data_IF_635171945367
#
_entry.id   IF_635171945367
#
_cell.length_a   1.000
_cell.length_b   1.000
_cell.length_c   1.000
_cell.angle_alpha   90.00
_cell.angle_beta   90.00
_cell.angle_gamma   90.00
#
_symmetry.space_group_name_H-M   'P 1'
#
loop_
_entity.id
_entity.type
_entity.pdbx_description
1 polymer ?
#
# COMPACT_ATOMS: atom_id res chain seq x y z
N UNK A 1 -20.93 37.03 -74.04
CA UNK A 1 -19.77 36.33 -73.21
C UNK A 1 -19.59 36.45 -72.27
N UNK A 2 -20.61 35.66 -71.33
CA UNK A 2 -20.29 35.95 -69.77
C UNK A 2 -19.41 34.75 -69.15
N UNK A 3 -18.22 34.77 -68.19
CA UNK A 3 -17.61 33.85 -67.80
C UNK A 3 -17.60 33.78 -66.88
N UNK A 4 -18.60 32.47 -66.48
CA UNK A 4 -19.02 31.67 -65.31
C UNK A 4 -17.93 31.41 -64.58
N UNK A 5 -17.61 32.18 -62.95
CA UNK A 5 -16.98 31.55 -61.90
C UNK A 5 -17.65 30.02 -61.33
N UNK A 6 -16.89 28.92 -61.42
CA UNK A 6 -17.21 27.55 -60.95
C UNK A 6 -16.88 27.83 -59.59
N UNK A 7 -17.89 27.45 -59.11
CA UNK A 7 -17.74 27.53 -57.48
C UNK A 7 -17.52 25.57 -56.96
N UNK A 8 -16.42 25.66 -56.00
CA UNK A 8 -15.77 24.67 -56.03
C UNK A 8 -16.28 24.65 -54.15
N UNK A 9 -16.97 23.58 -53.59
CA UNK A 9 -16.72 23.44 -52.00
C UNK A 9 -16.06 23.50 -50.83
N UNK A 10 -16.01 23.98 -49.88
CA UNK A 10 -15.59 24.06 -48.36
C UNK A 10 -15.23 22.63 -48.52
N UNK A 11 -13.49 23.11 -48.05
CA UNK A 11 -12.95 21.87 -47.49
C UNK A 11 -12.31 22.57 -45.82
N UNK A 12 -12.74 21.61 -45.23
CA UNK A 12 -12.50 21.96 -43.37
C UNK A 12 -11.16 21.00 -43.47
N UNK A 13 -10.34 21.50 -42.45
CA UNK A 13 -9.28 20.87 -42.21
C UNK A 13 -9.49 19.68 -41.02
N UNK A 14 -9.54 18.54 -40.79
CA UNK A 14 -9.89 17.77 -40.15
C UNK A 14 -8.81 16.75 -40.91
N UNK A 15 -7.47 16.60 -40.26
CA UNK A 15 -6.94 15.16 -39.86
C UNK A 15 -5.50 15.59 -39.70
N UNK A 16 -5.67 16.21 -38.02
CA UNK A 16 -4.51 16.01 -37.08
C UNK A 16 -4.08 14.16 -36.42
N UNK A 17 -3.27 13.52 -37.32
CA UNK A 17 -2.97 12.15 -37.12
C UNK A 17 -2.12 12.95 -35.99
N UNK A 18 -3.25 12.76 -34.55
CA UNK A 18 -2.06 12.26 -33.30
C UNK A 18 -1.97 10.84 -33.04
N UNK A 19 -0.87 10.91 -33.47
CA UNK A 19 0.35 9.72 -32.92
C UNK A 19 0.29 9.60 -31.67
N UNK A 20 -0.70 8.75 -31.03
CA UNK A 20 -1.07 8.68 -29.53
C UNK A 20 0.51 8.58 -28.79
N UNK A 21 1.18 9.02 -27.27
CA UNK A 21 2.42 8.84 -26.73
C UNK A 21 1.90 7.44 -26.44
N UNK A 22 3.21 6.39 -26.97
CA UNK A 22 3.01 4.93 -26.40
C UNK A 22 3.75 4.64 -24.85
N UNK A 23 4.26 5.93 -24.70
CA UNK A 23 5.00 5.64 -23.18
C UNK A 23 4.01 6.28 -21.89
N UNK A 24 2.98 6.79 -21.72
CA UNK A 24 2.15 6.96 -20.41
C UNK A 24 1.39 5.91 -20.11
N UNK A 25 0.41 5.22 -21.05
CA UNK A 25 -0.41 4.15 -20.45
C UNK A 25 -0.09 3.30 -20.05
N UNK A 26 1.46 3.00 -19.86
CA UNK A 26 2.08 1.55 -19.29
C UNK A 26 1.98 1.82 -17.73
N UNK A 27 2.81 2.82 -17.80
CA UNK A 27 2.88 3.20 -16.26
C UNK A 27 1.49 3.81 -15.60
N UNK A 28 0.37 4.28 -16.12
CA UNK A 28 -0.67 4.19 -15.56
C UNK A 28 -1.19 3.40 -15.72
N UNK A 29 -1.16 2.41 -16.18
CA UNK A 29 -2.03 1.03 -15.99
C UNK A 29 -1.68 0.15 -14.65
N UNK A 30 -0.01 0.09 -14.84
CA UNK A 30 0.64 -0.51 -14.19
C UNK A 30 0.53 -0.10 -12.46
N UNK A 31 -0.01 1.61 -12.45
CA UNK A 31 0.48 1.90 -11.14
C UNK A 31 -1.19 2.50 -11.02
N UNK A 32 -2.17 2.35 -11.87
CA UNK A 32 -3.39 2.08 -11.22
C UNK A 32 -4.12 0.53 -11.49
N UNK A 33 -3.87 -0.54 -11.60
CA UNK A 33 -3.68 -1.55 -11.39
C UNK A 33 -3.55 -1.82 -10.05
N UNK A 34 -2.31 -1.66 -9.34
CA UNK A 34 -2.03 -1.30 -7.54
C UNK A 34 -3.57 0.07 -7.26
N UNK A 35 -3.52 0.80 -7.71
CA UNK A 35 -4.24 1.93 -6.97
C UNK A 35 -5.49 2.59 -8.00
N UNK A 36 -6.64 2.45 -7.06
CA UNK A 36 -8.09 2.82 -7.88
C UNK A 36 -8.20 4.66 -8.07
N UNK A 37 -8.02 5.01 -9.44
CA UNK A 37 -8.62 6.12 -9.63
C UNK A 37 -10.24 6.47 -9.72
N UNK A 38 -10.36 7.55 -8.93
CA UNK A 38 -11.79 7.69 -8.63
C UNK A 38 -11.82 8.23 -10.07
N UNK A 39 -13.34 8.40 -10.49
CA UNK A 39 -14.16 9.89 -11.26
C UNK A 39 -14.46 10.52 -10.29
N UNK A 40 -14.29 12.23 -10.53
CA UNK A 40 -14.97 12.89 -9.36
C UNK A 40 -15.70 12.98 -9.46
N UNK A 41 -16.89 12.92 -8.43
CA UNK A 41 -17.53 13.84 -8.23
C UNK A 41 -17.93 14.86 -7.22
N UNK A 42 -18.84 16.01 -7.87
CA UNK A 42 -18.09 16.95 -7.29
C UNK A 42 -19.21 16.83 -6.50
N UNK A 43 -18.53 16.96 -5.13
CA UNK A 43 -18.99 17.63 -3.38
C UNK A 43 -19.39 19.04 -3.17
N UNK A 44 -19.98 19.73 -3.10
CA UNK A 44 -19.85 21.13 -2.74
C UNK A 44 -19.90 21.39 -1.28
N UNK A 45 -19.00 22.04 -1.13
CA UNK A 45 -19.31 23.22 0.03
C UNK A 45 -19.35 22.87 1.34
N UNK A 46 -18.94 22.54 2.07
CA UNK A 46 -18.56 23.06 3.61
C UNK A 46 -17.42 23.33 4.58
N UNK A 47 -16.34 24.31 3.57
CA UNK A 47 -14.99 24.28 4.76
C UNK A 47 -15.10 25.23 4.78
N UNK A 48 -14.82 26.06 5.80
CA UNK A 48 -14.80 27.44 6.10
C UNK A 48 -14.60 27.45 7.89
N UNK A 49 -15.13 26.69 8.37
CA UNK A 49 -14.74 26.87 9.92
C UNK A 49 -14.27 25.88 10.67
N UNK A 50 -13.33 25.30 9.95
CA UNK A 50 -12.35 24.57 10.58
C UNK A 50 -10.95 24.52 10.97
N UNK A 51 -10.20 25.88 10.11
CA UNK A 51 -8.75 26.50 9.61
C UNK A 51 -8.58 26.98 11.24
N UNK A 52 -9.61 27.69 11.68
CA UNK A 52 -9.02 28.58 12.81
C UNK A 52 -8.48 27.78 14.10
N UNK A 53 -9.06 26.59 14.51
CA UNK A 53 -8.92 25.57 15.43
C UNK A 53 -7.81 24.75 15.66
N UNK A 54 -7.29 24.24 14.30
CA UNK A 54 -6.29 23.18 14.23
C UNK A 54 -4.59 24.12 14.49
N UNK A 55 -4.64 25.66 14.67
CA UNK A 55 -3.81 26.33 14.78
C UNK A 55 -3.20 26.82 16.00
N UNK A 56 -4.10 26.24 16.90
CA UNK A 56 -3.36 25.77 18.37
C UNK A 56 -3.06 25.06 19.21
N UNK A 57 -3.10 23.27 18.37
CA UNK A 57 -3.03 22.24 19.16
C UNK A 57 -1.43 21.29 18.68
N UNK A 58 -0.68 22.18 17.43
CA UNK A 58 0.52 21.45 16.70
C UNK A 58 1.64 22.21 17.24
N UNK A 59 1.99 22.03 18.13
CA UNK A 59 3.42 22.77 18.73
C UNK A 59 3.85 21.26 19.42
N UNK A 60 4.00 19.95 19.31
CA UNK A 60 4.15 18.75 19.66
C UNK A 60 5.13 18.73 18.32
N UNK A 61 6.82 18.98 18.88
CA UNK A 61 7.97 18.30 17.96
C UNK A 61 7.61 17.09 17.16
N UNK A 62 7.31 16.97 15.86
CA UNK A 62 6.70 15.57 15.40
C UNK A 62 8.56 15.17 15.17
N UNK A 63 8.48 13.83 15.90
CA UNK A 63 9.88 13.01 15.76
C UNK A 63 9.70 12.83 14.62
N UNK A 64 11.38 12.19 14.03
CA UNK A 64 11.69 11.99 12.71
C UNK A 64 11.60 10.83 12.26
N UNK A 65 11.06 9.98 11.74
CA UNK A 65 11.25 8.98 10.81
C UNK A 65 12.52 8.69 10.81
N UNK A 66 12.98 7.53 11.23
CA UNK A 66 14.05 6.85 10.86
C UNK A 66 14.28 6.16 10.40
N UNK A 67 15.22 5.86 9.50
CA UNK A 67 15.49 5.00 7.93
C UNK A 67 16.72 4.13 7.91
N UNK A 68 16.89 2.65 8.40
CA UNK A 68 18.01 1.94 8.08
C UNK A 68 17.91 0.78 7.23
N UNK A 69 18.81 0.17 7.07
CA UNK A 69 18.80 -1.06 6.69
C UNK A 69 19.11 -2.47 7.40
N UNK A 70 18.35 -3.31 7.67
CA UNK A 70 18.70 -4.38 8.36
C UNK A 70 19.11 -5.65 7.32
N UNK A 71 20.00 -6.36 7.98
CA UNK A 71 20.12 -7.87 7.29
C UNK A 71 19.52 -8.88 8.41
N UNK A 72 18.08 -9.54 7.58
CA UNK A 72 17.40 -10.18 8.46
C UNK A 72 17.92 -11.83 7.04
N UNK A 73 18.24 -12.85 8.43
CA UNK A 73 18.14 -14.52 7.61
C UNK A 73 18.92 -14.03 5.93
N UNK A 74 20.53 -13.47 6.62
CA UNK A 74 21.25 -12.70 5.20
C UNK A 74 20.52 -11.60 3.80
N UNK A 75 19.22 -11.70 4.29
CA UNK A 75 18.83 -10.43 2.83
C UNK A 75 18.49 -9.06 3.42
N UNK A 76 19.04 -8.24 2.68
CA UNK A 76 18.93 -6.68 3.02
C UNK A 76 17.82 -5.67 3.02
N UNK A 77 16.97 -5.67 4.13
CA UNK A 77 15.86 -4.90 4.32
C UNK A 77 16.11 -3.66 4.60
N UNK A 78 15.08 -2.83 3.76
CA UNK A 78 14.66 -1.16 4.27
C UNK A 78 13.68 -1.29 5.39
N UNK A 79 14.14 -0.51 6.69
CA UNK A 79 13.02 -0.63 7.77
C UNK A 79 13.00 0.76 8.24
N UNK A 80 11.77 1.53 8.38
CA UNK A 80 11.44 2.84 8.39
C UNK A 80 10.71 2.94 9.82
N UNK A 81 11.62 3.45 10.95
CA UNK A 81 11.19 3.72 12.81
C UNK A 81 10.88 4.43 12.86
N UNK A 82 9.94 4.67 14.01
CA UNK A 82 10.03 5.60 14.88
C UNK A 82 10.18 5.01 16.79
N UNK A 83 10.97 5.45 17.62
CA UNK A 83 11.49 5.01 18.81
C UNK A 83 10.65 5.60 19.99
N UNK A 84 10.08 4.80 20.50
CA UNK A 84 9.51 5.59 21.90
C UNK A 84 10.40 5.41 23.21
N UNK A 85 10.84 6.43 24.14
CA UNK A 85 11.51 6.08 25.22
C UNK A 85 10.56 5.09 26.21
N UNK A 86 9.76 5.27 26.35
CA UNK A 86 8.93 4.14 27.34
C UNK A 86 7.50 3.89 26.38
N UNK A 87 8.34 2.92 25.17
CA UNK A 87 6.78 2.07 24.71
C UNK A 87 6.25 1.44 25.41
N UNK A 88 4.68 1.39 25.14
CA UNK A 88 3.81 0.46 26.26
C UNK A 88 3.73 -0.99 25.28
N UNK A 89 3.66 -0.62 23.59
CA UNK A 89 3.76 -1.73 22.73
C UNK A 89 4.46 -1.22 22.24
N UNK A 90 4.69 -2.25 20.97
CA UNK A 90 5.07 -2.12 19.72
C UNK A 90 4.17 -2.10 18.28
N UNK A 91 4.07 -1.55 17.28
CA UNK A 91 3.58 -1.93 16.39
C UNK A 91 4.75 -2.10 15.16
N UNK A 92 4.21 -3.03 14.38
CA UNK A 92 4.66 -3.79 13.77
C UNK A 92 4.03 -3.89 12.34
N UNK A 93 4.55 -2.50 11.43
CA UNK A 93 3.70 -2.51 10.33
C UNK A 93 4.05 -3.16 8.74
N UNK A 94 3.46 -4.10 8.28
CA UNK A 94 3.80 -4.93 7.13
C UNK A 94 3.14 -4.18 5.75
N UNK A 95 3.97 -3.80 4.94
CA UNK A 95 3.43 -3.29 3.86
C UNK A 95 2.91 -3.85 2.75
N UNK A 96 1.78 -3.56 1.91
CA UNK A 96 1.27 -4.65 0.81
C UNK A 96 2.45 -4.20 -0.04
N UNK A 97 1.98 -5.30 -1.42
CA UNK A 97 2.81 -5.10 -2.67
C UNK A 97 2.67 -4.05 -3.95
N UNK A 98 3.49 -2.85 -4.16
CA UNK A 98 5.05 -3.18 -3.47
C UNK A 98 4.97 -2.92 -2.29
N UNK A 99 5.82 -3.57 -1.40
CA UNK A 99 6.28 -3.29 -0.16
C UNK A 99 7.36 -1.81 -0.18
N UNK A 100 7.26 -1.44 -0.51
CA UNK A 100 8.59 -0.32 -0.35
C UNK A 100 8.59 0.60 1.16
N UNK A 101 8.70 0.94 2.15
CA UNK A 101 8.35 1.33 3.44
C UNK A 101 8.36 3.19 3.60
N UNK A 102 8.70 3.66 2.12
CA UNK A 102 9.07 5.05 1.72
C UNK A 102 7.29 5.76 1.76
N UNK A 103 6.83 4.44 1.16
CA UNK A 103 5.02 5.01 0.51
C UNK A 103 4.63 5.07 1.63
N UNK A 104 4.67 4.92 3.30
CA UNK A 104 3.99 4.70 4.50
C UNK A 104 4.54 5.73 5.67
N UNK A 105 5.66 7.09 5.34
CA UNK A 105 6.28 7.30 5.79
C UNK A 105 4.60 8.42 6.49
N UNK A 106 4.28 9.20 5.88
CA UNK A 106 2.97 10.15 6.27
C UNK A 106 2.13 9.62 7.14
N UNK A 107 2.01 7.81 6.93
CA UNK A 107 1.12 7.08 7.96
C UNK A 107 1.70 6.99 9.00
N UNK A 108 3.09 6.19 9.02
CA UNK A 108 3.83 6.23 10.26
C UNK A 108 3.93 7.15 11.38
N UNK A 109 4.18 8.53 11.07
CA UNK A 109 4.49 10.10 11.26
C UNK A 109 3.22 9.90 11.84
N UNK A 110 1.59 10.17 11.08
CA UNK A 110 0.61 10.67 11.56
C UNK A 110 0.23 9.45 12.80
N UNK A 111 0.22 8.32 12.67
CA UNK A 111 0.17 7.41 13.44
C UNK A 111 0.83 7.16 14.71
N UNK A 112 2.44 7.70 15.17
CA UNK A 112 3.31 7.87 16.05
C UNK A 112 2.35 9.19 16.47
N UNK A 113 2.07 10.43 15.74
CA UNK A 113 1.38 11.72 16.80
C UNK A 113 -0.04 10.96 17.08
N UNK A 114 -0.75 10.13 16.83
CA UNK A 114 -1.98 10.03 17.08
C UNK A 114 -2.09 8.83 18.41
N UNK A 115 -1.02 8.31 18.71
CA UNK A 115 -0.38 7.56 19.90
C UNK A 115 0.42 8.10 20.86
N UNK A 116 0.51 9.39 20.53
CA UNK A 116 1.16 10.15 22.10
C UNK A 116 2.10 9.98 21.96
N UNK A 117 3.17 9.19 21.16
CA UNK A 117 4.43 8.69 21.15
C UNK A 117 4.30 7.39 22.72
N UNK A 118 3.08 6.49 22.71
CA UNK A 118 3.29 5.24 23.68
C UNK A 118 3.73 4.32 22.91
N UNK A 119 3.95 4.54 21.88
CA UNK A 119 4.68 3.10 21.14
C UNK A 119 6.01 3.42 20.23
N UNK A 120 6.21 2.50 20.18
CA UNK A 120 7.37 2.29 18.93
C UNK A 120 7.15 1.69 18.06
N UNK A 121 6.91 2.36 16.73
CA UNK A 121 6.63 1.87 15.58
C UNK A 121 7.73 1.50 14.60
N UNK A 122 7.70 0.44 13.62
CA UNK A 122 8.64 -0.26 12.84
C UNK A 122 7.83 -0.82 11.61
N UNK A 123 7.82 -0.07 10.64
CA UNK A 123 7.71 -0.64 9.20
C UNK A 123 9.01 -1.35 8.57
N UNK A 124 8.79 -2.85 8.13
CA UNK A 124 9.50 -3.52 7.74
C UNK A 124 9.00 -3.73 5.98
N UNK A 125 10.09 -3.32 5.36
CA UNK A 125 10.16 -3.34 3.60
C UNK A 125 10.15 -5.07 3.54
N UNK A 126 9.33 -5.14 2.18
CA UNK A 126 9.59 -6.40 1.35
C UNK A 126 10.90 -6.81 1.00
N UNK A 127 11.62 -7.91 1.30
CA UNK A 127 12.85 -8.07 0.39
C UNK A 127 12.81 -7.60 -1.32
N UNK A 128 13.95 -7.34 -1.90
CA UNK A 128 14.29 -6.54 -2.82
C UNK A 128 13.23 -5.28 -3.14
N UNK A 129 12.73 -4.88 -2.63
CA UNK A 129 11.83 -3.70 -3.03
C UNK A 129 12.09 -2.69 -2.32
N UNK A 130 13.87 -2.26 -2.73
CA UNK A 130 14.85 -1.67 -2.17
C UNK A 130 15.15 -0.67 -3.59
N UNK A 131 15.90 0.27 -2.75
CA UNK A 131 16.58 1.51 -3.87
C UNK A 131 17.80 0.73 -4.99
N UNK A 132 18.65 -0.45 -3.86
CA UNK A 132 19.69 -1.32 -4.27
C UNK A 132 19.26 -2.32 -4.64
N UNK A 133 19.69 -2.77 -5.65
CA UNK A 133 20.07 -4.80 -5.56
C UNK A 133 20.63 -5.10 -4.85
N UNK A 134 20.46 -5.54 -3.44
CA UNK A 134 21.36 -6.57 -2.26
C UNK A 134 21.34 -7.62 -2.95
N UNK A 135 20.41 -8.73 -3.38
CA UNK A 135 20.05 -9.86 -3.41
C UNK A 135 20.89 -10.03 -5.16
N UNK A 136 21.14 -9.55 -5.99
CA UNK A 136 21.67 -10.00 -7.10
C UNK A 136 20.75 -10.43 -7.96
N UNK A 137 19.39 -9.84 -8.00
CA UNK A 137 18.41 -9.90 -8.91
C UNK A 137 17.43 -11.19 -8.16
N UNK A 138 17.71 -11.86 -7.60
CA UNK A 138 17.06 -13.24 -6.25
C UNK A 138 15.46 -12.67 -6.29
N UNK A 139 14.55 -13.59 -6.73
CA UNK A 139 12.76 -13.24 -6.79
C UNK A 139 12.70 -14.07 -5.15
N UNK A 140 11.83 -13.31 -4.97
CA UNK A 140 11.10 -13.55 -3.48
C UNK A 140 9.86 -14.09 -3.25
N UNK A 141 9.11 -15.29 -3.37
CA UNK A 141 7.96 -15.39 -3.11
C UNK A 141 7.11 -15.20 -1.93
N UNK A 142 5.95 -14.61 -1.65
CA UNK A 142 5.20 -14.62 -1.04
C UNK A 142 5.46 -15.17 0.77
N UNK A 143 5.83 -16.89 0.50
CA UNK A 143 5.80 -17.89 1.88
C UNK A 143 8.04 -17.33 2.03
N UNK A 144 8.31 -16.85 1.26
CA UNK A 144 9.72 -16.36 1.79
C UNK A 144 9.76 -14.78 2.42
N UNK A 145 8.81 -14.08 1.48
CA UNK A 145 8.12 -12.81 2.53
C UNK A 145 7.80 -12.95 4.10
N UNK A 146 7.33 -13.89 4.06
CA UNK A 146 6.34 -14.30 5.68
C UNK A 146 7.87 -14.52 6.18
N UNK A 147 8.39 -16.01 6.00
CA UNK A 147 9.43 -16.32 6.65
C UNK A 147 10.50 -15.47 6.81
N UNK A 148 10.85 -14.20 6.44
CA UNK A 148 11.67 -13.50 6.28
C UNK A 148 11.08 -12.25 7.65
N UNK A 149 9.41 -11.86 7.64
CA UNK A 149 9.12 -11.41 8.94
C UNK A 149 9.09 -12.20 10.24
N UNK A 150 9.14 -13.23 10.40
CA UNK A 150 8.99 -13.83 11.11
C UNK A 150 10.26 -14.21 11.75
N UNK A 151 11.70 -14.25 10.48
CA UNK A 151 13.03 -13.91 11.33
C UNK A 151 13.19 -12.78 12.25
N UNK A 152 12.74 -11.60 11.69
CA UNK A 152 12.49 -10.37 11.68
C UNK A 152 11.92 -10.27 13.27
N UNK A 153 11.06 -10.78 13.49
CA UNK A 153 10.75 -10.95 15.04
C UNK A 153 11.33 -11.35 15.94
N UNK A 154 11.94 -12.80 15.67
CA UNK A 154 13.05 -13.66 16.19
C UNK A 154 13.66 -12.69 16.67
N UNK A 155 14.90 -12.08 15.47
CA UNK A 155 16.09 -11.21 15.87
C UNK A 155 15.74 -9.99 16.98
N UNK A 156 14.73 -9.56 16.16
CA UNK A 156 14.69 -7.82 16.84
C UNK A 156 13.90 -7.54 17.74
N UNK A 157 12.33 -8.31 17.89
CA UNK A 157 11.63 -8.41 18.75
C UNK A 157 11.68 -9.23 19.73
N UNK A 158 12.18 -10.32 19.55
CA UNK A 158 12.04 -11.59 20.40
C UNK A 158 12.13 -10.81 21.98
N UNK A 159 13.38 -10.20 22.37
CA UNK A 159 13.83 -9.57 23.18
C UNK A 159 12.46 -8.72 23.67
N UNK A 160 12.16 -8.05 22.95
CA UNK A 160 11.18 -6.96 23.74
C UNK A 160 9.89 -6.96 24.50
N UNK A 161 10.03 -7.00 25.42
CA UNK A 161 8.89 -6.62 26.63
C UNK A 161 7.92 -6.57 26.68
N UNK A 162 7.39 -5.87 25.62
CA UNK A 162 6.40 -5.41 25.59
C UNK A 162 5.35 -6.01 24.39
N UNK A 163 4.28 -5.72 24.50
CA UNK A 163 3.20 -6.36 23.44
C UNK A 163 3.40 -5.84 21.98
N UNK A 164 2.86 -6.88 20.77
CA UNK A 164 3.07 -6.52 19.35
C UNK A 164 1.42 -6.27 18.83
N UNK A 165 1.43 -5.05 18.33
CA UNK A 165 0.18 -4.97 17.24
C UNK A 165 0.99 -4.90 16.08
N UNK A 166 -0.09 -5.91 15.03
CA UNK A 166 0.03 -5.99 13.33
C UNK A 166 -0.60 -4.83 12.86
N UNK A 167 0.45 -4.64 12.22
CA UNK A 167 -0.84 -3.90 10.75
C UNK A 167 -0.37 -4.01 9.77
N UNK A 168 -1.18 -4.92 9.11
CA UNK A 168 -1.07 -4.68 7.61
C UNK A 168 -1.92 -4.25 6.48
N UNK A 169 -1.47 -3.89 5.47
CA UNK A 169 -1.98 -3.13 4.22
C UNK A 169 -1.95 -4.09 3.15
N UNK A 170 -2.76 -4.37 2.93
CA UNK A 170 -3.75 -5.30 1.44
C UNK A 170 -2.84 -6.75 1.58
N UNK A 171 -1.87 -7.04 0.46
CA UNK A 171 -1.53 -8.98 1.47
C UNK A 171 -0.86 -8.50 2.65
N UNK A 172 -0.06 -7.10 2.53
CA UNK A 172 0.50 -7.22 4.73
C UNK A 172 -0.08 -7.53 5.58
N UNK A 173 -1.70 -7.81 5.23
CA UNK A 173 -2.75 -8.30 6.20
C UNK A 173 -2.36 -9.95 6.10
N UNK A 174 -2.44 -10.42 5.28
CA UNK A 174 -2.26 -11.79 4.66
C UNK A 174 -1.41 -12.32 5.87
N UNK A 175 0.03 -11.18 5.69
CA UNK A 175 1.15 -11.59 6.03
C UNK A 175 0.94 -11.58 7.55
N UNK A 176 0.03 -10.51 8.20
CA UNK A 176 0.38 -10.51 9.63
C UNK A 176 -0.63 -11.82 10.13
N UNK A 177 -1.37 -12.22 9.36
CA UNK A 177 -2.13 -12.74 9.98
C UNK A 177 -1.33 -14.32 10.37
N UNK A 178 -0.22 -14.47 9.32
CA UNK A 178 0.74 -15.80 9.32
C UNK A 178 1.21 -15.65 10.36
N UNK A 179 2.13 -14.43 10.91
CA UNK A 179 2.57 -13.87 11.69
C UNK A 179 1.92 -14.55 13.44
N UNK A 180 0.98 -13.44 12.98
CA UNK A 180 -0.04 -14.05 14.35
C UNK A 180 -0.27 -15.78 15.01
N UNK A 181 -0.51 -16.56 13.86
CA UNK A 181 -0.32 -17.87 13.55
C UNK A 181 0.86 -18.35 14.92
N UNK A 182 2.01 -17.48 14.47
CA UNK A 182 3.15 -18.04 15.26
C UNK A 182 3.64 -17.31 16.26
N UNK A 183 3.23 -16.27 16.78
CA UNK A 183 3.88 -15.50 17.71
C UNK A 183 2.28 -15.47 18.35
N UNK A 184 1.15 -15.84 18.60
CA UNK A 184 -0.18 -15.90 19.41
C UNK A 184 -0.09 -15.03 20.52
N UNK A 185 0.84 -15.41 21.73
CA UNK A 185 1.06 -15.05 22.88
C UNK A 185 1.32 -14.16 22.75
N UNK A 186 2.66 -12.99 21.71
CA UNK A 186 2.99 -11.86 21.94
C UNK A 186 2.47 -10.93 21.44
N UNK A 187 1.75 -11.53 20.01
CA UNK A 187 1.00 -10.39 19.09
C UNK A 187 -0.68 -10.40 20.26
N UNK A 188 -1.14 -9.39 20.44
CA UNK A 188 -2.07 -9.09 21.10
C UNK A 188 -3.33 -8.54 20.39
N UNK A 189 -2.80 -8.10 19.17
CA UNK A 189 -4.24 -7.49 17.76
C UNK A 189 -3.27 -6.96 16.20
N UNK A 190 -4.16 -7.50 15.66
CA UNK A 190 -3.56 -6.96 14.00
C UNK A 190 -4.57 -6.90 13.50
N UNK A 191 -4.09 -5.38 12.91
CA UNK A 191 -5.15 -4.86 11.82
C UNK A 191 -4.95 -4.89 10.73
N UNK A 192 -6.00 -5.37 9.73
CA UNK A 192 -5.54 -5.38 8.54
C UNK A 192 -6.44 -4.20 7.64
N UNK A 193 -5.76 -3.45 7.11
CA UNK A 193 -6.20 -2.38 6.04
C UNK A 193 -6.30 -2.45 4.65
N UNK A 194 -7.47 -2.54 4.61
CA UNK A 194 -7.55 -2.75 2.60
C UNK A 194 -7.02 -3.88 2.67
N UNK A 195 -7.63 -5.52 2.80
CA UNK A 195 -6.88 -6.98 3.33
C UNK A 195 -6.80 -6.77 1.58
N UNK A 196 -6.03 -7.74 1.47
CA UNK A 196 -6.03 -8.63 0.47
C UNK A 196 -5.92 -10.24 0.78
N UNK A 197 -7.28 -11.04 0.81
CA UNK A 197 -6.87 -12.29 1.57
C UNK A 197 -7.45 -13.53 0.96
N UNK A 198 -8.33 -12.90 -0.35
CA UNK A 198 -8.89 -14.18 -1.10
C UNK A 198 -8.97 -13.34 -2.24
N UNK A 199 -9.04 -14.28 -3.55
CA UNK A 199 -9.00 -13.65 -4.97
C UNK A 199 -10.47 -13.45 -5.32
N UNK A 200 -10.81 -12.16 -5.49
CA UNK A 200 -11.91 -11.77 -6.55
C UNK A 200 -11.85 -12.02 -7.81
N UNK A 201 -12.55 -13.26 -7.57
CA UNK A 201 -12.91 -13.66 -9.24
C UNK A 201 -13.58 -12.76 -10.21
N UNK A 202 -14.41 -12.08 -9.77
CA UNK A 202 -15.11 -10.66 -11.03
C UNK A 202 -14.07 -9.14 -10.81
N UNK A 203 -12.79 -9.22 -10.53
CA UNK A 203 -11.98 -8.45 -10.84
C UNK A 203 -11.15 -8.84 -12.28
N UNK A 204 -11.46 -7.75 -13.08
CA UNK A 204 -10.78 -7.72 -14.49
C UNK A 204 -9.21 -7.52 -14.20
N UNK A 205 -9.33 -6.56 -13.13
CA UNK A 205 -7.54 -5.71 -12.84
C UNK A 205 -6.62 -7.05 -12.61
N UNK A 206 -7.23 -7.86 -11.48
CA UNK A 206 -6.59 -8.86 -10.63
C UNK A 206 -6.33 -9.99 -11.99
N UNK A 207 -7.57 -9.97 -12.81
CA UNK A 207 -6.76 -11.34 -14.08
C UNK A 207 -5.52 -11.02 -14.67
N UNK A 208 -5.87 -9.74 -15.25
CA UNK A 208 -4.71 -9.18 -16.33
C UNK A 208 -3.59 -8.96 -15.48
N UNK A 209 -3.04 -8.84 -13.97
CA UNK A 209 -2.14 -8.87 -13.30
C UNK A 209 -1.56 -10.19 -13.20
N UNK A 210 -2.58 -11.01 -12.68
CA UNK A 210 -2.49 -12.33 -12.81
C UNK A 210 -1.70 -13.27 -14.22
N UNK A 211 -2.45 -12.81 -14.98
CA UNK A 211 -1.94 -13.36 -16.20
C UNK A 211 -0.72 -12.76 -16.36
N UNK A 212 -0.19 -11.44 -15.99
CA UNK A 212 1.10 -10.86 -16.44
C UNK A 212 2.15 -11.12 -15.42
N UNK A 213 1.95 -11.57 -14.58
CA UNK A 213 2.68 -11.86 -13.20
C UNK A 213 3.03 -13.81 -13.71
N UNK A 214 1.69 -14.31 -14.15
CA UNK A 214 2.47 -15.63 -14.24
C UNK A 214 3.35 -15.88 -15.42
N UNK A 215 3.34 -15.07 -16.54
CA UNK A 215 4.44 -14.91 -17.59
C UNK A 215 5.55 -14.57 -17.14
N UNK A 216 6.60 -15.48 -17.10
CA UNK A 216 7.95 -14.79 -16.95
C UNK A 216 8.66 -13.92 -17.78
N UNK A 217 8.27 -14.30 -18.99
CA UNK A 217 8.53 -13.65 -20.48
C UNK A 217 7.65 -12.19 -20.19
N UNK A 218 6.51 -11.88 -20.17
CA UNK A 218 5.88 -10.54 -20.03
C UNK A 218 6.17 -10.00 -18.75
N UNK A 219 6.34 -10.59 -17.54
CA UNK A 219 6.78 -10.01 -16.47
C UNK A 219 8.32 -9.32 -16.53
N UNK A 220 8.71 -9.70 -16.86
CA UNK A 220 10.60 -9.55 -17.35
C UNK A 220 10.67 -8.23 -18.36
N UNK A 221 9.70 -8.45 -19.19
CA UNK A 221 9.19 -7.13 -20.56
C UNK A 221 8.95 -6.24 -19.80
N UNK A 222 8.00 -6.39 -18.93
CA UNK A 222 7.46 -5.35 -18.21
C UNK A 222 8.29 -4.48 -17.70
N UNK A 223 8.96 -5.67 -16.67
CA UNK A 223 9.71 -5.12 -15.53
C UNK A 223 10.89 -3.90 -16.51
N UNK A 224 11.65 -4.80 -17.29
CA UNK A 224 12.65 -4.11 -17.99
C UNK A 224 11.41 -2.64 -18.85
N UNK A 225 11.01 -2.43 -19.44
CA UNK A 225 10.42 -1.53 -19.90
C UNK A 225 10.04 -0.12 -18.47
N UNK A 226 9.76 -0.55 -17.45
CA UNK A 226 9.99 0.51 -16.02
C UNK A 226 11.17 1.15 -15.93
N UNK A 227 12.06 -0.41 -15.86
CA UNK A 227 13.24 0.25 -16.03
C UNK A 227 13.90 0.83 -16.80
N UNK A 228 13.96 1.57 -17.95
CA UNK A 228 14.13 1.77 -18.69
C UNK A 228 13.91 3.11 -18.67
N UNK A 229 12.47 3.47 -17.79
CA UNK A 229 12.35 4.83 -17.73
C UNK A 229 13.19 5.48 -16.50
N UNK A 230 14.68 4.98 -16.14
CA UNK A 230 15.27 5.55 -15.22
C UNK A 230 16.28 6.52 -16.10
N UNK A 231 16.41 6.24 -17.69
CA UNK A 231 17.52 7.02 -18.47
C UNK A 231 16.36 8.39 -18.55
N UNK A 232 15.54 8.47 -17.81
CA UNK A 232 14.98 9.79 -17.49
C UNK A 232 15.63 10.73 -16.18
N UNK A 233 15.79 11.61 -16.34
CA UNK A 233 16.23 12.17 -15.12
C UNK A 233 15.89 13.08 -14.55
N UNK A 234 15.85 13.48 -13.10
CA UNK A 234 14.44 13.30 -12.03
C UNK A 234 14.09 14.30 -12.02
N UNK A 235 14.56 15.59 -12.76
CA UNK A 235 13.63 16.83 -12.70
C UNK A 235 12.83 16.40 -14.19
N UNK A 236 12.55 15.37 -14.75
CA UNK A 236 11.99 15.08 -16.02
C UNK A 236 11.07 13.43 -15.65
N UNK A 237 11.37 12.97 -14.70
CA UNK A 237 10.81 11.88 -14.58
C UNK A 237 9.45 11.97 -13.10
N UNK A 238 10.11 13.31 -12.01
CA UNK A 238 9.28 13.62 -11.21
C UNK A 238 7.93 14.31 -11.72
N UNK A 239 8.12 15.15 -12.90
CA UNK A 239 6.59 16.00 -13.70
C UNK A 239 5.89 14.48 -14.19
N UNK A 240 6.37 13.99 -14.68
CA UNK A 240 5.80 13.01 -15.56
C UNK A 240 4.95 11.66 -14.91
N UNK A 241 5.49 11.77 -13.34
CA UNK A 241 5.11 10.65 -12.19
C UNK A 241 3.86 11.76 -11.84
N UNK A 242 3.81 12.51 -11.43
CA UNK A 242 3.05 13.48 -11.07
C UNK A 242 1.45 13.67 -11.68
N UNK A 243 1.96 14.20 -13.10
CA UNK A 243 0.84 14.62 -14.11
C UNK A 243 0.28 13.31 -14.84
N UNK A 244 0.77 11.94 -14.56
CA UNK A 244 0.03 10.53 -14.96
C UNK A 244 -0.64 10.22 -13.98
N UNK A 245 -0.70 10.73 -12.37
CA UNK A 245 -1.18 9.67 -11.34
C UNK A 245 -2.08 10.76 -10.77
N UNK A 246 -1.82 12.24 -10.50
CA UNK A 246 -3.24 12.77 -9.79
C UNK A 246 -2.38 13.72 -8.81
N UNK A 247 -2.77 15.50 -8.74
CA UNK A 247 -2.79 16.29 -7.73
C UNK A 247 -2.64 16.00 -6.29
N UNK A 248 -3.13 14.92 -6.13
CA UNK A 248 -3.57 14.33 -4.50
C UNK A 248 -2.08 13.92 -3.74
N UNK A 249 -1.31 13.59 -4.71
CA UNK A 249 -0.25 12.43 -3.95
C UNK A 249 0.91 12.79 -3.23
N UNK A 250 1.34 12.80 -2.16
CA UNK A 250 2.56 12.90 -1.33
C UNK A 250 3.71 12.92 -2.00
N UNK A 251 4.41 13.87 -2.06
CA UNK A 251 5.86 14.53 -2.25
C UNK A 251 6.89 13.02 -2.11
N UNK A 252 6.22 12.34 -1.16
CA UNK A 252 7.14 10.99 -0.26
C UNK A 252 6.79 9.83 -1.39
N UNK A 253 5.33 9.84 -1.82
CA UNK A 253 5.14 8.47 -2.35
C UNK A 253 5.68 8.95 -4.47
N UNK A 254 5.68 10.03 -4.53
CA UNK A 254 6.15 10.17 -6.10
C UNK A 254 7.45 10.36 -5.87
N UNK A 255 8.61 10.67 -4.55
CA UNK A 255 9.85 10.25 -4.32
C UNK A 255 10.28 8.57 -4.11
N UNK A 256 8.94 8.10 -3.70
CA UNK A 256 9.35 6.25 -3.37
C UNK A 256 9.33 5.62 -5.09
N UNK A 257 8.17 5.95 -6.02
CA UNK A 257 7.94 6.04 -7.10
C UNK A 257 9.44 5.96 -8.40
N UNK A 258 10.42 6.96 -7.70
CA UNK A 258 10.96 7.66 -8.61
C UNK A 258 12.24 6.28 -8.46
N UNK A 259 12.59 6.49 -6.89
CA UNK A 259 13.93 5.37 -6.89
C UNK A 259 13.43 4.38 -6.71
N UNK A 260 12.36 3.35 -5.92
CA UNK A 260 12.04 2.29 -6.00
C UNK A 260 11.59 1.61 -7.03
N UNK A 261 10.45 1.94 -7.60
CA UNK A 261 9.52 1.19 -8.55
C UNK A 261 10.27 1.08 -9.95
N UNK A 262 11.10 2.16 -10.02
CA UNK A 262 12.16 2.42 -11.44
C UNK A 262 12.79 1.42 -11.59
N UNK A 263 13.29 0.49 -10.95
CA UNK A 263 14.39 -0.61 -10.50
C UNK A 263 13.87 -1.82 -11.38
N UNK A 264 14.98 -2.38 -11.99
CA UNK A 264 14.29 -3.57 -12.79
C UNK A 264 14.04 -4.78 -11.48
N UNK A 265 14.92 -4.77 -10.59
CA UNK A 265 14.85 -5.94 -9.55
C UNK A 265 13.79 -6.15 -8.81
N UNK A 266 13.39 -4.69 -8.25
CA UNK A 266 12.18 -4.61 -7.57
C UNK A 266 10.96 -5.01 -8.61
N UNK A 267 10.70 -4.30 -9.33
CA UNK A 267 9.26 -4.23 -10.54
C UNK A 267 9.71 -6.10 -10.65
N UNK A 268 10.59 -6.94 -11.11
CA UNK A 268 10.61 -8.23 -11.11
C UNK A 268 9.91 -9.40 -9.60
N UNK A 269 10.40 -8.06 -8.62
CA UNK A 269 9.89 -8.99 -6.91
C UNK A 269 8.60 -8.73 -6.92
N UNK A 270 7.66 -7.38 -7.78
CA UNK A 270 6.89 -6.90 -7.42
C UNK A 270 5.68 -8.23 -8.21
N UNK A 271 6.24 -8.48 -9.06
CA UNK A 271 4.94 -8.80 -10.13
C UNK A 271 5.56 -10.55 -9.69
N UNK A 272 7.05 -11.40 -9.07
CA UNK A 272 6.75 -12.24 -8.97
C UNK A 272 6.48 -12.92 -7.45
N UNK A 273 6.06 -11.52 -6.55
CA UNK A 273 5.34 -12.27 -5.41
C UNK A 273 3.83 -11.47 -6.06
N UNK A 274 3.38 -11.06 -6.75
CA UNK A 274 2.04 -10.97 -7.00
C UNK A 274 1.50 -12.46 -7.47
N UNK A 275 2.47 -13.10 -8.70
CA UNK A 275 2.21 -14.23 -9.21
C UNK A 275 1.97 -15.42 -8.30
N UNK A 276 3.06 -15.55 -7.14
CA UNK A 276 2.72 -16.40 -5.74
C UNK A 276 1.61 -15.69 -4.54
N UNK A 277 0.84 -14.30 -4.91
CA UNK A 277 0.50 -14.06 -3.79
C UNK A 277 -1.30 -14.83 -4.65
N UNK A 278 -1.58 -14.96 -5.86
CA UNK A 278 -2.53 -14.93 -6.33
C UNK A 278 -2.54 -16.44 -6.45
N UNK A 279 -1.31 -17.01 -6.34
CA UNK A 279 -1.41 -18.97 -6.48
C UNK A 279 -2.09 -19.28 -4.71
N UNK A 280 -1.79 -18.37 -3.81
CA UNK A 280 -1.67 -18.58 -2.45
C UNK A 280 -3.38 -18.30 -1.82
N UNK A 281 -3.82 -17.33 -2.48
CA UNK A 281 -4.79 -16.72 -1.80
C UNK A 281 -6.06 -17.46 -2.93
N UNK A 282 -5.11 -18.29 -4.25
CA UNK A 282 -6.77 -19.03 -4.48
C UNK A 282 -7.25 -20.12 -3.50
N UNK A 283 -7.01 -20.32 -2.58
CA UNK A 283 -7.12 -21.09 -1.87
C UNK A 283 -8.88 -20.51 -0.68
N UNK A 284 -9.51 -20.96 -0.20
CA UNK A 284 -10.44 -20.31 0.87
C UNK A 284 -9.83 -19.59 2.18
N UNK A 285 -10.12 -18.38 2.76
CA UNK A 285 -9.12 -17.97 4.41
C UNK A 285 -9.70 -18.83 4.89
N UNK A 286 -8.79 -19.10 6.03
CA UNK A 286 -8.60 -20.12 7.27
C UNK A 286 -9.43 -19.55 8.14
N UNK A 287 -10.99 -20.03 7.64
CA UNK A 287 -12.10 -19.51 8.67
C UNK A 287 -12.06 -19.90 10.35
N UNK A 288 -11.51 -21.32 10.19
CA UNK A 288 -11.26 -21.83 11.75
C UNK A 288 -10.31 -20.75 12.87
N UNK A 289 -9.23 -20.28 12.03
CA UNK A 289 -8.42 -19.62 12.46
C UNK A 289 -8.95 -18.01 12.83
N UNK A 290 -9.46 -17.46 12.07
CA UNK A 290 -10.07 -16.24 12.13
C UNK A 290 -11.09 -16.24 13.41
N UNK A 291 -12.06 -17.30 13.12
CA UNK A 291 -13.02 -17.44 14.52
C UNK A 291 -12.30 -18.19 15.81
N UNK A 292 -11.36 -18.67 15.83
CA UNK A 292 -10.80 -18.72 16.90
C UNK A 292 -9.80 -17.44 17.48
N UNK A 293 -9.30 -16.20 16.33
CA UNK A 293 -8.11 -15.02 17.09
C UNK A 293 -9.15 -13.73 16.71
N UNK A 294 -10.43 -13.81 16.52
CA UNK A 294 -11.74 -12.63 16.16
C UNK A 294 -11.76 -11.34 17.21
N UNK A 295 -11.38 -11.66 18.30
CA UNK A 295 -11.35 -11.10 19.47
C UNK A 295 -9.38 -9.73 18.63
N UNK A 296 -8.96 -10.50 18.14
CA UNK A 296 -7.64 -10.13 17.85
C UNK A 296 -7.60 -9.63 16.96
N UNK A 297 -8.74 -9.25 15.74
CA UNK A 297 -8.47 -9.17 14.78
C UNK A 297 -9.64 -8.04 14.16
N UNK A 298 -8.98 -7.19 13.48
CA UNK A 298 -9.86 -6.15 13.30
C UNK A 298 -9.39 -5.93 11.56
N UNK A 299 -9.97 -5.01 10.57
CA UNK A 299 -10.50 -4.81 9.35
C UNK A 299 -10.92 -3.65 8.95
N UNK A 300 -9.92 -2.79 8.42
CA UNK A 300 -10.45 -1.76 7.76
C UNK A 300 -11.05 -1.97 5.97
N UNK A 301 -11.75 -2.37 5.41
CA UNK A 301 -12.42 -2.02 4.01
C UNK A 301 -13.01 -0.84 3.45
N UNK A 302 -11.93 -1.17 1.80
CA UNK A 302 -12.48 0.23 1.16
C UNK A 302 -14.04 0.01 0.44
N UNK A 303 -14.76 1.48 -0.29
CA UNK A 303 -15.72 0.96 -0.95
C UNK A 303 -15.16 0.75 -2.29
N UNK A 304 -15.57 -0.39 -3.25
CA UNK A 304 -15.21 -0.82 -4.27
C UNK A 304 -13.59 -1.10 -4.81
N UNK A 305 -12.83 -1.58 -3.69
CA UNK A 305 -11.69 -1.89 -3.52
C UNK A 305 -11.46 -3.48 -3.92
N UNK A 306 -10.99 -3.67 -5.38
CA UNK A 306 -10.64 -5.28 -5.45
C UNK A 306 -10.20 -5.83 -4.82
N UNK A 307 -8.97 -5.06 -4.00
CA UNK A 307 -7.94 -6.39 -3.44
C UNK A 307 -8.87 -6.93 -2.14
N UNK A 308 -9.55 -5.81 -1.51
CA UNK A 308 -10.49 -6.51 -0.31
C UNK A 308 -12.07 -5.86 -0.63
N UNK A 309 -12.51 -6.75 -1.38
CA UNK A 309 -13.78 -6.41 -2.14
C UNK A 309 -14.95 -6.97 -0.77
N UNK A 310 -16.25 -6.02 -0.69
CA UNK A 310 -17.05 -6.05 0.78
C UNK A 310 -17.47 -7.23 0.72
N UNK A 311 -17.89 -8.07 -0.25
CA UNK A 311 -18.30 -9.88 -0.25
C UNK A 311 -17.38 -10.25 0.69
N UNK A 312 -15.94 -10.34 0.82
CA UNK A 312 -15.08 -10.77 1.83
C UNK A 312 -15.11 -10.07 3.46
N UNK A 313 -15.93 -8.67 3.46
CA UNK A 313 -16.09 -8.20 4.64
C UNK A 313 -17.51 -9.07 5.19
N UNK A 314 -18.59 -9.49 4.06
CA UNK A 314 -19.82 -10.07 4.21
C UNK A 314 -19.69 -11.44 5.16
N UNK A 315 -18.25 -12.06 4.73
CA UNK A 315 -17.98 -13.30 4.79
C UNK A 315 -17.46 -13.27 5.94
N UNK A 316 -16.60 -12.11 6.39
CA UNK A 316 -15.92 -12.25 7.55
C UNK A 316 -17.29 -12.26 8.96
N UNK A 317 -18.14 -10.98 8.12
CA UNK A 317 -19.01 -10.96 9.31
C UNK A 317 -19.86 -12.17 9.67
N UNK A 318 -20.07 -12.93 8.95
CA UNK A 318 -20.73 -14.18 9.04
C UNK A 318 -20.05 -15.40 9.46
N UNK A 319 -18.91 -15.29 9.31
CA UNK A 319 -17.66 -16.34 10.06
C UNK A 319 -17.24 -16.15 11.06
N UNK A 320 -16.69 -15.18 11.29
CA UNK A 320 -16.07 -14.58 12.56
C UNK A 320 -16.73 -13.52 13.65
N UNK A 321 -17.97 -13.21 13.69
CA UNK A 321 -19.08 -12.06 13.84
C UNK A 321 -18.24 -11.22 15.53
N UNK A 322 -17.90 -11.55 16.26
CA UNK A 322 -16.84 -10.54 17.03
C UNK A 322 -15.43 -9.81 16.25
N UNK A 323 -15.23 -9.80 15.13
CA UNK A 323 -13.99 -9.70 14.57
C UNK A 323 -14.32 -7.87 14.19
N UNK A 324 -13.73 -6.75 14.41
CA UNK A 324 -13.96 -5.52 14.57
C UNK A 324 -13.82 -5.28 12.64
N UNK A 325 -15.12 -4.69 12.26
CA UNK A 325 -15.21 -4.43 10.81
C UNK A 325 -15.28 -3.20 10.16
N UNK A 326 -15.05 -2.23 9.67
CA UNK A 326 -14.84 -1.27 9.18
C UNK A 326 -14.97 -0.54 8.03
N UNK A 327 -15.46 0.24 7.79
CA UNK A 327 -15.79 0.28 5.80
C UNK A 327 -15.68 2.06 5.97
N UNK A 328 -14.20 2.14 5.01
CA UNK A 328 -14.23 3.43 4.70
C UNK A 328 -15.02 3.99 4.27
N UNK A 329 -15.19 5.45 3.95
CA UNK A 329 -16.55 6.41 3.71
C UNK A 329 -16.27 7.66 3.62
N UNK A 330 -14.91 8.25 3.81
CA UNK A 330 -14.17 9.55 3.32
C UNK A 330 -13.68 9.43 1.95
N UNK A 331 -13.65 8.62 1.17
CA UNK A 331 -13.25 8.36 -0.50
C UNK A 331 -11.85 8.14 -0.49
N UNK A 332 -10.90 7.91 0.83
CA UNK A 332 -9.48 7.78 0.73
C UNK A 332 -9.45 5.44 0.12
N UNK A 333 -8.79 5.71 -0.57
CA UNK A 333 -8.96 4.38 -1.43
C UNK A 333 -7.89 3.66 -0.66
N UNK A 334 -7.55 1.78 -1.41
CA UNK A 334 -6.94 0.76 -1.39
C UNK A 334 -5.16 1.61 -1.37
N UNK A 335 -4.95 2.58 -2.16
CA UNK A 335 -3.64 3.37 -2.25
C UNK A 335 -3.56 4.69 -1.41
N UNK A 336 -4.59 4.71 0.17
CA UNK A 336 -4.45 6.14 1.07
C UNK A 336 -2.88 6.03 1.16
N UNK A 337 -2.23 5.33 1.56
CA UNK A 337 -1.12 5.66 1.87
C UNK A 337 -0.02 6.92 0.77
N UNK A 338 -0.73 6.94 -0.54
CA UNK A 338 0.03 7.50 -1.36
C UNK A 338 -0.83 8.34 -1.21
N UNK A 339 -1.19 9.24 -0.46
CA UNK A 339 -1.89 10.60 -0.18
C UNK A 339 -1.59 11.08 1.58
N UNK A 340 -1.74 12.53 1.58
CA UNK A 340 -0.91 12.57 3.28
C UNK A 340 -2.73 12.64 3.96
N UNK A 341 -3.60 13.05 3.27
CA UNK A 341 -4.87 12.89 3.97
C UNK A 341 -5.11 11.19 4.42
N UNK A 342 -5.04 10.95 3.14
CA UNK A 342 -5.58 9.25 3.29
C UNK A 342 -4.60 8.41 4.48
N UNK A 343 -3.13 8.70 4.51
CA UNK A 343 -2.37 8.44 5.44
C UNK A 343 -2.66 8.87 6.90
N UNK A 344 -2.86 10.19 7.53
CA UNK A 344 -3.42 10.73 8.46
C UNK A 344 -5.18 10.07 8.82
N UNK A 345 -5.65 9.95 7.56
CA UNK A 345 -6.99 9.25 8.19
C UNK A 345 -7.13 7.99 8.65
N UNK A 346 -6.41 7.01 7.75
CA UNK A 346 -6.03 5.90 8.62
C UNK A 346 -5.47 5.63 9.77
N UNK A 347 -4.09 6.42 9.62
CA UNK A 347 -3.76 6.67 10.77
C UNK A 347 -4.65 6.58 12.27
N UNK A 348 -5.26 7.74 12.29
CA UNK A 348 -6.37 7.87 12.90
C UNK A 348 -7.29 6.81 13.43
N UNK A 349 -7.56 6.23 12.26
CA UNK A 349 -8.60 5.12 12.47
C UNK A 349 -7.75 3.73 12.81
N UNK A 350 -6.75 3.35 12.87
CA UNK A 350 -5.97 2.35 13.78
C UNK A 350 -5.52 2.83 15.14
N UNK A 351 -4.93 4.46 14.98
CA UNK A 351 -4.89 4.72 17.06
C UNK A 351 -5.98 4.54 17.36
N UNK A 352 -7.36 5.14 16.90
CA UNK A 352 -9.03 4.82 17.80
C UNK A 352 -8.81 3.05 18.10
N UNK A 353 -8.51 2.38 17.13
CA UNK A 353 -8.66 0.90 17.17
C UNK A 353 -7.69 0.53 18.51
N UNK A 354 -6.64 0.76 18.30
CA UNK A 354 -5.89 0.07 19.41
C UNK A 354 -6.05 0.97 20.91
N UNK A 355 -6.60 2.30 20.91
CA UNK A 355 -7.02 2.80 22.29
C UNK A 355 -8.00 2.09 22.61
N UNK A 356 -9.15 1.69 21.77
CA UNK A 356 -10.31 0.85 22.14
C UNK A 356 -10.04 0.12 23.26
N UNK A 357 -9.20 -0.85 22.03
CA UNK A 357 -8.57 -2.22 22.56
C UNK A 357 -7.94 -2.15 23.97
N UNK A 358 -7.33 -1.07 24.37
CA UNK A 358 -6.54 -1.00 25.70
C UNK A 358 -7.32 -0.49 27.07
N UNK A 359 -8.57 0.19 26.29
CA UNK A 359 -9.42 0.77 26.98
C UNK A 359 -10.32 -0.55 27.67
N UNK A 360 -10.48 -1.44 26.91
CA UNK A 360 -11.40 -2.43 27.38
C UNK A 360 -10.84 -3.40 28.05
N UNK A 361 -9.63 -3.31 28.88
CA UNK A 361 -9.01 -4.40 29.33
C UNK A 361 -8.48 -3.48 30.99
N UNK A 362 -8.88 -2.48 31.33
CA UNK A 362 -8.77 -1.61 32.53
C UNK A 362 -10.49 -1.80 32.92
#
# INVERSE_FOLDING_TARGET
MRVGHLLLPSLTPSLCFSIPPIGSSILQSLYSCCFSSRRIYSLNRVTADMENTETKLMEKAKRPVNFRLCRVSGSMTEIMEIQAENPTFQVLFIPGNPGVVSFYMDFVESLNEFLDGNASIIAIGQISHTTKDWESGKLFSLQEQIDHKVDFIRQELESVKVPIILVGHSIGSYISLEILRKFSEKVVYCIGLYPFLTLNQQSTKQSLIGKLAASSVLSATASFLIASLRLLPMWAARPLVSNSIGASWSDTTVQAICTHLRQYHTMRNVLFMAMTEFRELAAEPDWEFMRENESKLAFLFGIDDHWGPLQLFEEISKQAPTTSLSIEREGHTHGFCCTVAGSAWVAQHVATQIKNRFSDHQ
#
